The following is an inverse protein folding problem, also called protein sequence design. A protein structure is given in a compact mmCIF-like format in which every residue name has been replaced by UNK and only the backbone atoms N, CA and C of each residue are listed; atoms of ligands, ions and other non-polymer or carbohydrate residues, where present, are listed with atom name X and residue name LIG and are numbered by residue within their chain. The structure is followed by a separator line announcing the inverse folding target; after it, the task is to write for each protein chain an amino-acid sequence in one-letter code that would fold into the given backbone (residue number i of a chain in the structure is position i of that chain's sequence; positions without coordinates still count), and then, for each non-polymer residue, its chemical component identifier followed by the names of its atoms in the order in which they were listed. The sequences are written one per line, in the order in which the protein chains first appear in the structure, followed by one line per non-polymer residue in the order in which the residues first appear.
data_IF_673047667973
#
_entry.id   IF_673047667973
#
_cell.length_a   1.000
_cell.length_b   1.000
_cell.length_c   1.000
_cell.angle_alpha   90.00
_cell.angle_beta   90.00
_cell.angle_gamma   90.00
#
_symmetry.space_group_name_H-M   'P 1'
#
loop_
_entity.id
_entity.type
_entity.pdbx_description
1 polymer ?
#
# COMPACT_ATOMS: atom_id res chain seq x y z
N UNK A 1 10.86 -7.79 2.17
CA UNK A 1 9.75 -6.87 1.44
C UNK A 1 8.95 -6.60 2.96
N UNK A 2 9.17 -5.48 3.29
CA UNK A 2 8.74 -4.67 4.58
C UNK A 2 7.76 -3.93 3.81
N UNK A 3 6.26 -3.91 4.39
CA UNK A 3 5.51 -2.44 4.16
C UNK A 3 5.66 -1.27 5.13
N UNK A 4 5.59 -0.39 5.21
CA UNK A 4 5.56 0.75 6.33
C UNK A 4 4.41 1.48 5.35
N UNK A 5 3.67 2.46 6.42
CA UNK A 5 2.71 3.47 6.75
C UNK A 5 2.94 4.24 7.23
N UNK A 6 3.47 5.34 6.53
CA UNK A 6 3.47 6.64 7.83
C UNK A 6 2.69 7.30 8.49
N UNK A 7 2.72 7.90 10.03
CA UNK A 7 1.41 8.32 10.53
C UNK A 7 1.08 9.49 9.64
N UNK A 8 1.29 10.05 8.78
CA UNK A 8 0.72 11.14 7.66
C UNK A 8 -0.12 9.94 6.73
N UNK A 9 0.17 8.93 6.63
CA UNK A 9 -0.22 8.43 5.16
C UNK A 9 -1.64 7.65 5.98
N UNK A 10 -1.51 6.74 7.63
CA UNK A 10 -2.58 6.58 8.28
C UNK A 10 -3.61 7.71 8.28
N UNK A 11 -2.95 8.70 8.78
CA UNK A 11 -4.23 9.88 9.08
C UNK A 11 -5.16 10.13 7.69
N UNK A 12 -4.13 10.16 6.78
CA UNK A 12 -5.27 10.50 5.61
C UNK A 12 -6.63 9.80 5.18
N UNK A 13 -5.95 8.16 5.45
CA UNK A 13 -6.65 6.65 5.32
C UNK A 13 -7.91 6.99 5.94
N UNK A 14 -7.29 7.28 7.16
CA UNK A 14 -8.86 7.32 8.14
C UNK A 14 -9.65 8.52 7.80
N UNK A 15 -9.60 8.96 7.43
CA UNK A 15 -9.77 10.70 7.19
C UNK A 15 -10.88 10.19 5.64
N UNK A 16 -10.10 10.12 4.71
CA UNK A 16 -10.33 9.61 3.52
C UNK A 16 -11.23 8.06 2.76
N UNK A 17 -10.99 7.12 3.81
CA UNK A 17 -11.63 5.79 3.17
C UNK A 17 -12.54 5.25 4.72
N UNK A 18 -13.34 5.30 4.55
CA UNK A 18 -14.33 4.61 5.55
C UNK A 18 -14.24 2.86 5.67
N UNK A 19 -13.78 2.36 6.82
CA UNK A 19 -13.39 0.84 6.46
C UNK A 19 -14.38 -0.07 7.08
N UNK A 20 -15.36 -0.93 6.75
CA UNK A 20 -15.77 -1.88 7.02
C UNK A 20 -15.15 -2.73 7.99
N UNK A 21 -15.98 -3.36 9.42
CA UNK A 21 -15.19 -4.08 10.00
C UNK A 21 -15.04 -5.08 9.70
N UNK A 22 -13.41 -5.89 9.73
CA UNK A 22 -12.55 -6.96 9.32
C UNK A 22 -12.34 -6.75 7.58
N UNK A 23 -12.38 -5.36 7.16
CA UNK A 23 -11.58 -4.91 5.92
C UNK A 23 -10.17 -4.32 6.30
N UNK A 24 -9.28 -4.28 5.17
CA UNK A 24 -8.43 -3.13 5.43
C UNK A 24 -8.21 -2.89 3.90
N UNK A 25 -6.48 -2.03 4.17
CA UNK A 25 -5.84 -1.16 2.23
C UNK A 25 -5.22 -2.30 1.78
N UNK A 26 -5.44 -3.06 0.81
CA UNK A 26 -4.51 -3.73 -0.17
C UNK A 26 -3.57 -2.60 -1.01
N UNK A 27 -2.31 -3.05 -1.00
CA UNK A 27 -1.35 -2.75 -2.18
C UNK A 27 -1.01 -3.68 -2.90
N UNK A 28 -1.36 -3.24 -4.27
CA UNK A 28 -1.10 -4.43 -5.24
C UNK A 28 -0.72 -3.80 -6.80
N UNK A 29 -0.04 -4.21 -7.86
CA UNK A 29 0.54 -4.16 -9.31
C UNK A 29 -0.40 -4.09 -9.98
N UNK A 30 -0.46 -3.29 -11.07
CA UNK A 30 -1.59 -3.07 -11.89
C UNK A 30 -0.66 -2.63 -13.28
N UNK A 31 -0.88 -3.49 -14.60
CA UNK A 31 -0.68 -3.26 -15.93
C UNK A 31 -0.81 -1.85 -16.26
N UNK A 32 0.25 -1.17 -17.25
CA UNK A 32 0.18 -0.09 -17.28
C UNK A 32 0.88 1.43 -16.23
N UNK A 33 1.67 1.86 -17.01
CA UNK A 33 1.90 3.13 -15.82
C UNK A 33 3.43 3.45 -15.47
N UNK A 34 4.33 3.71 -14.32
CA UNK A 34 5.52 3.70 -14.02
C UNK A 34 5.41 3.71 -12.50
N UNK A 35 6.39 3.00 -11.74
CA UNK A 35 6.74 3.30 -10.14
C UNK A 35 8.37 3.77 -10.40
N UNK A 36 8.81 4.44 -9.43
CA UNK A 36 10.32 4.79 -9.19
C UNK A 36 10.94 3.63 -9.55
N UNK A 37 11.04 2.41 -9.57
CA UNK A 37 11.34 1.48 -9.76
C UNK A 37 10.77 0.17 -11.26
N UNK A 38 9.53 0.53 -11.86
CA UNK A 38 9.26 -1.04 -12.34
C UNK A 38 8.81 0.60 -13.54
N UNK A 39 9.08 -0.13 -15.12
CA UNK A 39 8.87 0.72 -15.93
C UNK A 39 7.34 0.01 -16.55
N UNK A 40 6.89 0.27 -16.92
CA UNK A 40 5.18 -0.50 -17.78
C UNK A 40 3.97 -0.77 -16.36
N UNK A 41 4.16 -0.86 -15.29
CA UNK A 41 3.43 -0.96 -14.27
C UNK A 41 3.25 0.11 -12.90
N UNK A 42 2.11 0.18 -12.55
CA UNK A 42 1.93 1.15 -11.42
C UNK A 42 1.38 0.66 -10.39
N UNK A 43 1.41 1.09 -8.78
CA UNK A 43 0.67 0.72 -7.87
C UNK A 43 -1.00 1.14 -7.57
N UNK A 44 -1.69 0.18 -7.51
CA UNK A 44 -2.89 0.16 -7.15
C UNK A 44 -3.15 -0.25 -5.29
N UNK A 45 -4.55 0.39 -4.70
CA UNK A 45 -5.38 -0.01 -3.87
C UNK A 45 -6.52 -0.25 -3.96
N UNK A 46 -6.96 -1.05 -3.00
CA UNK A 46 -8.45 -1.71 -3.11
C UNK A 46 -8.59 -1.54 -1.46
N UNK A 47 -9.99 -1.52 -0.74
CA UNK A 47 -10.50 -1.82 0.10
C UNK A 47 -11.02 -3.17 0.12
N UNK A 48 -10.47 -4.63 1.24
CA UNK A 48 -10.88 -5.25 1.01
C UNK A 48 -10.42 -6.71 1.69
N UNK A 49 -11.34 -7.75 2.00
CA UNK A 49 -10.86 -8.56 3.64
C UNK A 49 -9.80 -9.37 2.59
N UNK A 50 -8.95 -9.49 3.91
CA UNK A 50 -7.02 -9.90 3.28
C UNK A 50 -7.56 -11.80 2.80
N UNK A 51 -7.42 -12.47 1.97
CA UNK A 51 -7.30 -13.75 1.88
C UNK A 51 -5.95 -14.71 2.17
N UNK A 52 -4.85 -14.37 1.35
CA UNK A 52 -3.75 -15.05 1.72
C UNK A 52 -2.35 -13.97 1.87
N UNK A 53 -2.78 -12.76 2.60
CA UNK A 53 -1.90 -11.83 3.24
C UNK A 53 -0.46 -12.21 3.31
N UNK A 54 0.54 -11.76 2.57
CA UNK A 54 2.05 -12.19 2.78
C UNK A 54 2.92 -11.04 3.60
N UNK A 55 2.21 -9.76 3.57
CA UNK A 55 2.75 -8.74 4.90
C UNK A 55 0.83 -7.78 5.09
N UNK A 56 1.45 -7.73 6.56
CA UNK A 56 0.40 -6.82 7.28
C UNK A 56 0.75 -5.70 8.12
N UNK A 57 0.29 -4.71 8.18
CA UNK A 57 0.69 -3.64 8.78
C UNK A 57 -0.39 -3.08 9.70
N UNK A 58 -0.78 -3.47 11.11
CA UNK A 58 -1.84 -2.48 11.40
C UNK A 58 -1.73 -1.51 12.39
N UNK A 59 -2.46 0.05 12.03
CA UNK A 59 -1.91 0.63 12.87
C UNK A 59 -3.27 1.72 12.96
N UNK A 60 -3.34 2.08 14.22
CA UNK A 60 -5.03 2.79 14.85
C UNK A 60 -5.98 1.69 14.55
N UNK A 61 -6.16 0.40 14.67
CA UNK A 61 -7.29 -0.84 13.93
C UNK A 61 -7.65 -0.54 12.52
N UNK A 62 -6.34 0.26 11.39
CA UNK A 62 -6.38 0.14 10.42
C UNK A 62 -5.58 -0.78 10.01
N UNK A 63 -6.37 -1.96 9.10
CA UNK A 63 -5.29 -2.88 8.18
C UNK A 63 -4.62 -2.30 7.32
N UNK A 64 -3.20 -2.55 6.80
CA UNK A 64 -2.55 -2.27 5.58
C UNK A 64 -2.28 -3.63 5.48
N UNK A 65 -2.05 -4.33 4.15
CA UNK A 65 -1.20 -5.59 3.61
C UNK A 65 -1.17 -5.76 1.62
N UNK A 66 -0.73 -6.43 2.02
CA UNK A 66 -0.29 -7.14 0.59
C UNK A 66 -0.60 -8.65 0.33
N UNK A 67 -1.23 -8.77 -0.85
CA UNK A 67 -1.24 -10.45 -1.11
C UNK A 67 -0.46 -11.02 -1.97
N UNK A 68 -0.44 -12.39 -1.66
CA UNK A 68 0.77 -13.64 -2.07
C UNK A 68 0.83 -13.20 -3.82
N UNK A 69 -0.88 -13.25 -4.31
CA UNK A 69 -0.63 -12.63 -5.31
C UNK A 69 -0.28 -11.59 -6.25
N UNK A 70 0.06 -10.28 -5.56
CA UNK A 70 0.97 -9.50 -5.57
C UNK A 70 2.74 -8.89 -5.22
N UNK A 71 2.90 -10.45 -4.42
CA UNK A 71 4.59 -10.26 -4.20
C UNK A 71 5.09 -9.79 -5.20
N UNK A 72 5.06 -10.57 -6.49
CA UNK A 72 6.22 -10.35 -7.50
C UNK A 72 6.24 -8.80 -7.88
N UNK A 73 5.50 -8.18 -7.66
CA UNK A 73 5.58 -6.60 -7.52
C UNK A 73 6.31 -5.65 -6.81
N UNK A 74 6.49 -6.22 -5.84
CA UNK A 74 7.26 -5.92 -4.52
C UNK A 74 8.69 -6.29 -4.15
N UNK A 75 9.00 -7.96 -4.92
CA UNK A 75 10.46 -8.92 -4.76
C UNK A 75 11.63 -8.28 -4.74
N UNK A 76 12.20 -7.78 -4.12
CA UNK A 76 13.22 -6.97 -3.56
C UNK A 76 13.29 -5.55 -3.50
N UNK A 77 11.89 -4.98 -2.68
CA UNK A 77 11.57 -3.91 -2.39
C UNK A 77 11.22 -3.98 -1.18
N UNK A 78 11.12 -2.87 -0.51
CA UNK A 78 10.20 -2.48 1.08
C UNK A 78 9.28 -1.33 0.17
N UNK A 79 7.76 -1.02 0.71
CA UNK A 79 7.33 -0.15 0.44
C UNK A 79 6.95 0.59 1.53
N UNK A 80 7.09 2.14 0.81
CA UNK A 80 6.86 3.25 2.17
C UNK A 80 5.84 4.11 1.61
N UNK A 81 4.27 3.92 2.12
CA UNK A 81 3.41 4.47 2.13
C UNK A 81 3.75 5.78 3.08
N UNK A 82 3.63 6.97 2.56
CA UNK A 82 3.79 8.42 3.09
C UNK A 82 2.20 8.54 2.22
N UNK A 83 2.49 10.45 2.52
CA UNK A 83 1.55 11.53 2.27
C UNK A 83 1.90 12.66 1.35
N UNK A 84 1.52 12.89 0.21
CA UNK A 84 2.05 14.20 0.08
C UNK A 84 1.13 15.29 0.40
N UNK A 85 1.43 16.25 1.10
CA UNK A 85 0.39 17.37 1.45
C UNK A 85 0.27 18.51 0.37
N UNK A 86 1.17 18.42 -0.50
CA UNK A 86 0.70 19.45 -1.84
C UNK A 86 0.03 18.95 -2.41
N UNK A 87 0.06 17.48 -2.93
CA UNK A 87 -1.16 17.16 -3.95
C UNK A 87 -2.48 16.14 -3.32
N UNK A 88 -2.03 16.20 -2.10
CA UNK A 88 -3.13 15.85 -1.55
C UNK A 88 -3.81 14.64 -1.23
N UNK A 89 -2.39 12.98 -1.11
CA UNK A 89 -2.51 11.78 -2.15
C UNK A 89 -1.71 11.28 -1.19
N UNK A 90 -1.61 10.02 -1.22
CA UNK A 90 -0.66 9.11 -1.10
C UNK A 90 0.16 8.79 -1.77
N UNK A 91 1.58 9.33 -1.37
CA UNK A 91 2.80 8.32 -1.99
C UNK A 91 3.73 7.22 -1.86
N UNK A 92 4.06 6.80 -2.70
CA UNK A 92 4.83 5.33 -2.98
C UNK A 92 6.00 5.34 -3.23
N UNK A 93 6.73 5.02 -2.13
CA UNK A 93 8.25 4.96 -2.35
C UNK A 93 8.98 3.64 -2.39
N UNK A 94 9.69 2.68 -3.06
CA UNK A 94 10.07 1.61 -3.46
C UNK A 94 11.65 1.82 -3.06
N UNK A 95 11.62 0.64 -1.48
CA UNK A 95 13.29 0.90 -1.24
C UNK A 95 14.09 -0.52 -1.25
N UNK A 96 15.46 -0.41 -2.02
CA UNK A 96 15.78 -1.74 -2.42
C UNK A 96 16.18 -2.39 -1.14
N UNK A 97 15.78 -3.30 -0.87
CA UNK A 97 16.25 -4.42 0.37
C UNK A 97 17.57 -4.74 0.15
#
# INVERSE_FOLDING_TARGET
MELTVTPKAQKWFESEIDLPETYGIRFFGKVYGKTEVHDGFSIGMSVEQPEHPVKKVEIDGTLFFIEDADEWFFKGYDLLVDYDPKLEEPTYHFKKQ
#
